data_IF_788618577589
#
_entry.id   IF_788618577589
#
_cell.length_a   1.000
_cell.length_b   1.000
_cell.length_c   1.000
_cell.angle_alpha   90.00
_cell.angle_beta   90.00
_cell.angle_gamma   90.00
#
_symmetry.space_group_name_H-M   'P 1'
#
loop_
_entity.id
_entity.type
_entity.pdbx_description
1 polymer ?
#
# COMPACT_ATOMS: atom_id res chain seq x y z
N UNK A 1 -0.17 -42.88 -58.26
CA UNK A 1 -1.23 -43.87 -57.51
C UNK A 1 -0.79 -43.62 -56.09
N UNK A 2 -1.75 -43.37 -55.17
CA UNK A 2 -1.97 -42.40 -54.24
C UNK A 2 -0.69 -42.50 -53.26
N UNK A 3 0.03 -41.63 -52.32
CA UNK A 3 0.44 -41.30 -51.29
C UNK A 3 -0.68 -41.52 -50.08
N UNK A 4 -0.04 -42.27 -48.87
CA UNK A 4 -1.11 -42.20 -47.97
C UNK A 4 -0.79 -41.06 -46.55
N UNK A 5 -1.56 -40.09 -46.15
CA UNK A 5 -1.19 -39.22 -45.42
C UNK A 5 -1.19 -39.85 -43.66
N UNK A 6 -0.42 -39.63 -43.22
CA UNK A 6 -0.53 -40.33 -41.88
C UNK A 6 -0.61 -39.49 -40.59
N UNK A 7 -1.99 -38.67 -40.62
CA UNK A 7 -2.74 -37.90 -40.14
C UNK A 7 -3.92 -38.20 -39.28
N UNK A 8 -4.43 -39.41 -39.40
CA UNK A 8 -5.52 -40.23 -38.74
C UNK A 8 -5.51 -40.65 -37.30
N UNK A 9 -4.97 -39.92 -36.83
CA UNK A 9 -4.77 -40.28 -35.47
C UNK A 9 -4.52 -38.96 -34.42
N UNK A 10 -5.80 -38.30 -34.29
CA UNK A 10 -5.97 -37.72 -33.12
C UNK A 10 -7.13 -36.80 -33.56
N UNK A 11 -8.44 -37.56 -33.24
CA UNK A 11 -9.40 -36.70 -32.32
C UNK A 11 -9.98 -37.14 -31.71
N UNK A 12 -9.92 -36.35 -30.12
CA UNK A 12 -10.98 -36.96 -28.85
C UNK A 12 -12.65 -37.38 -29.59
N UNK A 13 -13.29 -38.32 -29.00
CA UNK A 13 -14.58 -38.40 -29.02
C UNK A 13 -15.53 -37.63 -28.19
N UNK A 14 -16.26 -37.14 -28.88
CA UNK A 14 -17.25 -36.38 -27.93
C UNK A 14 -17.74 -37.40 -26.70
N UNK A 15 -17.84 -36.90 -25.54
CA UNK A 15 -18.40 -37.39 -24.05
C UNK A 15 -19.79 -37.01 -24.07
N UNK A 16 -20.46 -38.19 -23.81
CA UNK A 16 -22.07 -38.04 -23.78
C UNK A 16 -22.51 -37.01 -22.93
N UNK A 17 -23.35 -36.03 -23.40
CA UNK A 17 -24.38 -35.08 -22.40
C UNK A 17 -25.13 -35.92 -21.58
N UNK A 18 -25.16 -36.33 -20.22
CA UNK A 18 -26.18 -36.71 -19.47
C UNK A 18 -27.47 -35.72 -19.04
N UNK A 19 -28.90 -36.36 -19.49
CA UNK A 19 -30.05 -34.96 -19.26
C UNK A 19 -30.01 -35.07 -17.82
N UNK A 20 -30.64 -33.87 -17.51
CA UNK A 20 -31.12 -33.45 -16.38
C UNK A 20 -32.65 -34.23 -15.73
N UNK A 21 -32.20 -34.68 -14.82
CA UNK A 21 -33.70 -34.90 -14.14
C UNK A 21 -34.01 -34.31 -13.29
N UNK A 22 -35.63 -33.81 -13.83
CA UNK A 22 -36.51 -33.10 -12.54
C UNK A 22 -37.01 -33.64 -11.76
N UNK A 23 -37.38 -33.23 -10.60
CA UNK A 23 -38.28 -33.49 -9.69
C UNK A 23 -37.71 -33.90 -8.17
N UNK A 24 -36.91 -33.36 -7.34
CA UNK A 24 -36.70 -33.27 -5.77
C UNK A 24 -37.43 -32.52 -4.98
N UNK A 25 -38.74 -33.35 -4.65
CA UNK A 25 -39.73 -32.76 -3.70
C UNK A 25 -39.14 -32.22 -2.37
N UNK A 26 -39.55 -31.10 -2.04
CA UNK A 26 -39.14 -30.68 -0.71
C UNK A 26 -40.21 -31.20 0.37
N UNK A 27 -39.94 -32.04 1.12
CA UNK A 27 -40.54 -32.38 2.45
C UNK A 27 -40.50 -31.43 3.05
N UNK A 28 -41.80 -30.98 3.33
CA UNK A 28 -42.38 -30.24 4.59
C UNK A 28 -42.35 -31.08 5.26
N UNK A 29 -41.92 -30.69 6.87
CA UNK A 29 -42.07 -31.31 8.15
C UNK A 29 -42.35 -29.93 9.22
N UNK A 30 -43.20 -29.76 10.15
CA UNK A 30 -43.69 -28.70 10.75
C UNK A 30 -42.58 -27.86 11.77
N UNK A 31 -43.42 -26.58 11.52
CA UNK A 31 -43.00 -25.83 13.16
C UNK A 31 -43.46 -26.08 14.31
N UNK A 32 -42.73 -25.76 15.33
CA UNK A 32 -43.05 -25.39 16.60
C UNK A 32 -42.58 -24.55 17.69
N UNK A 33 -42.92 -23.16 17.81
CA UNK A 33 -42.61 -22.51 18.97
C UNK A 33 -41.44 -21.31 19.07
N UNK A 34 -42.45 -20.31 19.16
CA UNK A 34 -42.10 -19.13 19.43
C UNK A 34 -40.80 -19.08 20.71
N UNK A 35 -39.80 -19.04 20.65
CA UNK A 35 -39.08 -18.30 21.35
C UNK A 35 -38.16 -17.02 20.89
N UNK A 36 -38.12 -15.61 21.59
CA UNK A 36 -37.12 -14.73 20.77
C UNK A 36 -36.17 -14.87 20.96
N UNK A 37 -35.71 -15.20 19.21
CA UNK A 37 -34.18 -15.17 18.67
C UNK A 37 -33.40 -13.72 19.07
N UNK A 38 -32.67 -14.46 20.20
CA UNK A 38 -31.67 -13.38 20.91
C UNK A 38 -30.40 -13.23 19.35
N UNK A 39 -30.86 -12.68 18.25
CA UNK A 39 -29.58 -12.39 16.82
C UNK A 39 -28.31 -12.47 17.39
N UNK A 40 -27.76 -13.13 17.92
CA UNK A 40 -26.10 -12.58 18.05
C UNK A 40 -25.87 -13.55 16.18
N UNK A 41 -25.71 -12.47 15.44
CA UNK A 41 -25.25 -12.39 14.58
C UNK A 41 -23.97 -12.61 14.83
N UNK A 42 -23.12 -14.22 14.69
CA UNK A 42 -21.13 -14.59 14.58
C UNK A 42 -21.08 -14.10 13.16
N UNK A 43 -20.86 -12.56 12.94
CA UNK A 43 -20.19 -12.42 11.99
C UNK A 43 -18.72 -12.68 11.93
N UNK A 44 -18.55 -14.37 12.14
CA UNK A 44 -17.10 -14.71 11.90
C UNK A 44 -16.34 -13.49 11.23
N UNK A 45 -15.16 -13.14 12.09
CA UNK A 45 -14.58 -12.23 11.90
C UNK A 45 -13.63 -13.08 10.60
N UNK A 46 -13.02 -12.52 10.00
CA UNK A 46 -12.13 -12.91 8.85
C UNK A 46 -10.93 -12.87 9.27
N UNK A 47 -9.89 -14.66 9.70
CA UNK A 47 -8.65 -14.69 10.57
C UNK A 47 -7.45 -13.62 9.85
N UNK A 48 -7.86 -13.45 8.34
CA UNK A 48 -6.56 -12.90 7.69
C UNK A 48 -6.93 -11.26 7.51
N UNK A 49 -8.09 -10.62 8.21
CA UNK A 49 -8.48 -9.62 8.18
C UNK A 49 -7.69 -8.84 9.83
N UNK A 50 -7.70 -10.10 10.46
CA UNK A 50 -7.16 -9.78 11.90
C UNK A 50 -6.02 -10.29 11.98
N UNK A 51 -5.44 -10.26 10.96
CA UNK A 51 -3.77 -10.67 10.79
C UNK A 51 -2.77 -9.60 11.75
N UNK A 52 -1.89 -10.36 12.03
CA UNK A 52 -1.34 -9.36 12.88
C UNK A 52 -1.83 -8.06 14.31
N UNK A 53 -3.31 -8.45 14.14
CA UNK A 53 -4.15 -7.91 15.44
C UNK A 53 -3.54 -8.95 16.81
N UNK A 54 -2.94 -10.46 16.51
CA UNK A 54 -2.93 -10.66 17.63
C UNK A 54 -1.93 -11.06 18.04
N UNK A 55 -0.37 -11.03 16.45
CA UNK A 55 0.76 -10.94 17.13
C UNK A 55 1.49 -9.56 17.42
N UNK A 56 1.56 -9.47 18.62
CA UNK A 56 2.08 -8.31 18.89
C UNK A 56 1.03 -6.96 18.50
N UNK A 57 -0.49 -6.84 19.30
CA UNK A 57 -1.33 -5.57 18.61
C UNK A 57 -0.58 -4.32 18.90
N UNK A 58 0.01 -3.44 17.64
CA UNK A 58 0.35 -2.48 18.05
C UNK A 58 -0.80 -1.28 18.96
N UNK A 59 0.05 -0.58 19.98
CA UNK A 59 -0.70 -0.12 20.88
C UNK A 59 -1.93 0.90 20.37
N UNK A 60 -3.19 1.47 21.27
CA UNK A 60 -4.26 2.24 20.53
C UNK A 60 -3.84 3.44 20.22
N UNK A 61 -2.98 3.88 21.15
CA UNK A 61 -2.53 5.26 20.88
C UNK A 61 -1.40 5.28 19.14
N UNK A 62 -0.98 4.27 19.03
CA UNK A 62 -0.50 4.47 17.69
C UNK A 62 -1.44 4.45 16.44
N UNK A 63 -2.37 3.93 16.31
CA UNK A 63 -3.66 3.85 15.70
C UNK A 63 -4.44 4.76 15.46
N UNK A 64 -4.52 5.13 16.71
CA UNK A 64 -5.33 6.95 17.14
C UNK A 64 -4.40 7.85 16.47
N UNK A 65 -3.44 8.02 16.74
CA UNK A 65 -2.97 8.71 16.45
C UNK A 65 -2.61 9.02 14.53
N UNK A 66 -2.15 7.57 14.08
CA UNK A 66 -1.74 7.11 12.69
C UNK A 66 -3.26 7.63 11.69
N UNK A 67 -4.00 7.36 12.41
CA UNK A 67 -5.32 7.64 12.18
C UNK A 67 -6.39 9.23 11.38
N UNK A 68 -5.46 10.00 12.62
CA UNK A 68 -5.28 11.43 12.37
C UNK A 68 -5.45 12.00 10.74
N UNK A 69 -6.58 12.81 10.18
CA UNK A 69 -6.80 13.13 8.97
C UNK A 69 -5.12 14.17 8.45
N UNK A 70 -4.30 14.58 9.69
CA UNK A 70 -3.03 15.10 8.87
C UNK A 70 -1.95 14.57 8.43
N UNK A 71 -2.10 13.10 8.82
CA UNK A 71 -1.37 11.76 8.87
C UNK A 71 -1.81 11.43 7.75
N UNK A 72 -3.05 10.68 7.72
CA UNK A 72 -3.39 10.28 6.20
C UNK A 72 -3.34 11.06 4.84
N UNK A 73 -3.61 12.59 5.26
CA UNK A 73 -3.49 13.47 4.05
C UNK A 73 -2.18 13.64 3.65
N UNK A 74 -1.09 13.97 4.54
CA UNK A 74 0.57 14.07 4.58
C UNK A 74 0.82 12.75 3.86
N UNK A 75 0.62 11.81 4.04
CA UNK A 75 1.31 9.98 3.45
C UNK A 75 0.90 10.17 2.24
N UNK A 76 -0.35 9.99 1.80
CA UNK A 76 -0.79 9.94 0.68
C UNK A 76 -0.67 10.84 0.09
N UNK A 77 -0.74 12.67 0.17
CA UNK A 77 -0.20 13.71 -1.17
C UNK A 77 1.72 13.36 -1.33
N UNK A 78 2.19 12.89 -0.30
CA UNK A 78 3.55 12.55 -0.15
C UNK A 78 3.58 11.44 -1.58
N UNK A 79 3.00 10.75 -1.29
CA UNK A 79 3.11 9.46 -2.33
C UNK A 79 2.75 9.91 -3.93
N UNK A 80 1.22 10.70 -3.56
CA UNK A 80 0.46 10.98 -5.06
C UNK A 80 1.67 11.92 -5.93
N UNK A 81 2.10 12.88 -4.76
CA UNK A 81 3.20 14.30 -6.16
C UNK A 81 4.15 13.65 -6.73
N UNK A 82 5.19 12.47 -5.64
CA UNK A 82 5.94 12.28 -6.20
C UNK A 82 6.00 10.61 -7.08
N UNK A 83 4.88 10.24 -7.09
CA UNK A 83 4.14 9.06 -8.15
C UNK A 83 3.70 9.82 -9.38
N UNK A 84 3.20 11.01 -9.43
CA UNK A 84 2.40 11.49 -10.77
C UNK A 84 3.37 12.96 -11.11
N UNK A 85 4.24 13.21 -10.63
CA UNK A 85 4.51 14.31 -10.67
C UNK A 85 4.64 14.65 -12.34
N UNK A 86 5.62 14.27 -12.97
CA UNK A 86 5.57 13.94 -14.78
C UNK A 86 4.17 13.93 -15.42
N UNK A 87 3.09 13.42 -14.77
CA UNK A 87 1.50 13.22 -15.21
C UNK A 87 1.03 14.46 -15.42
N UNK A 88 1.15 15.32 -14.31
CA UNK A 88 0.33 16.44 -13.81
C UNK A 88 0.82 17.95 -15.43
N UNK A 89 -0.28 18.53 -15.75
CA UNK A 89 -0.45 19.78 -16.54
C UNK A 89 0.68 20.38 -16.22
N UNK A 90 1.71 21.07 -16.92
CA UNK A 90 2.60 22.28 -16.34
C UNK A 90 2.01 23.49 -15.67
N UNK A 91 0.96 23.84 -15.44
CA UNK A 91 0.57 24.70 -15.08
C UNK A 91 0.16 24.56 -13.88
N UNK A 92 -0.39 22.95 -13.11
CA UNK A 92 -0.55 22.52 -12.23
C UNK A 92 1.11 21.88 -11.34
N UNK A 93 1.81 21.51 -12.26
CA UNK A 93 2.63 21.62 -11.24
C UNK A 93 3.43 22.67 -10.98
N UNK A 94 3.44 23.79 -11.77
CA UNK A 94 3.92 25.28 -11.04
C UNK A 94 2.99 25.66 -9.94
N UNK A 95 1.64 25.61 -9.78
CA UNK A 95 0.99 26.03 -8.46
C UNK A 95 1.73 25.13 -7.76
N UNK A 96 1.74 23.64 -7.38
CA UNK A 96 2.71 22.70 -6.19
C UNK A 96 3.60 23.19 -6.15
N UNK A 97 4.15 23.89 -7.15
CA UNK A 97 5.61 23.71 -6.79
C UNK A 97 5.39 25.68 -6.00
N UNK A 98 4.49 26.09 -6.44
CA UNK A 98 4.73 27.44 -5.37
C UNK A 98 3.80 27.24 -4.14
N UNK A 99 3.21 25.71 -3.89
CA UNK A 99 2.95 25.87 -2.62
C UNK A 99 3.94 24.92 -1.60
N UNK A 100 5.10 24.80 -2.42
CA UNK A 100 6.23 23.83 -1.92
C UNK A 100 6.08 22.34 -1.95
N UNK A 101 5.19 21.76 -2.68
CA UNK A 101 4.91 20.43 -2.59
C UNK A 101 5.73 19.33 -3.91
N UNK A 102 6.65 20.42 -4.47
CA UNK A 102 7.61 19.73 -5.60
C UNK A 102 7.93 18.43 -4.92
N UNK A 103 8.09 17.26 -5.22
CA UNK A 103 9.25 16.55 -5.13
C UNK A 103 10.62 17.05 -5.98
N UNK A 104 11.50 16.89 -4.84
CA UNK A 104 13.00 17.01 -5.60
C UNK A 104 13.62 15.80 -6.72
N UNK A 105 12.88 14.77 -6.39
CA UNK A 105 13.15 13.71 -7.08
C UNK A 105 12.40 13.05 -7.01
N UNK A 106 11.44 12.87 -8.49
CA UNK A 106 10.38 12.35 -8.79
C UNK A 106 10.66 10.63 -8.81
N UNK A 107 9.63 9.65 -8.57
CA UNK A 107 10.39 8.31 -8.39
C UNK A 107 9.78 7.90 -9.86
N UNK A 108 9.01 8.49 -10.86
CA UNK A 108 9.05 8.47 -11.96
C UNK A 108 9.77 9.59 -13.01
N UNK A 109 10.13 8.65 -14.62
CA UNK A 109 10.77 10.01 -15.35
C UNK A 109 9.43 10.57 -15.91
N UNK A 110 9.53 11.45 -16.89
CA UNK A 110 8.67 12.13 -17.82
C UNK A 110 8.61 10.86 -18.95
N UNK A 111 9.07 9.81 -19.03
CA UNK A 111 8.36 8.94 -20.30
C UNK A 111 7.44 7.40 -18.95
N UNK A 112 7.56 8.11 -17.63
CA UNK A 112 6.55 6.93 -16.54
C UNK A 112 7.46 5.90 -16.06
N UNK A 113 8.67 5.72 -16.39
CA UNK A 113 9.40 4.50 -15.99
C UNK A 113 9.71 4.49 -14.47
N UNK A 114 10.39 3.93 -13.47
CA UNK A 114 10.90 3.99 -12.24
C UNK A 114 12.73 5.07 -12.71
N UNK A 115 12.37 5.94 -12.03
CA UNK A 115 14.44 6.80 -11.91
C UNK A 115 14.88 6.04 -11.12
N UNK A 116 15.70 5.57 -11.93
CA UNK A 116 17.00 4.64 -10.88
C UNK A 116 18.18 5.68 -10.67
N UNK A 117 18.37 6.81 -11.21
CA UNK A 117 19.76 7.64 -11.14
C UNK A 117 19.30 9.23 -10.93
N UNK A 118 18.25 9.06 -9.90
CA UNK A 118 18.12 10.55 -9.10
C UNK A 118 17.83 10.78 -7.97
N UNK A 119 18.49 9.64 -7.09
CA UNK A 119 18.33 9.47 -5.99
C UNK A 119 16.66 9.33 -4.99
N UNK A 120 15.85 9.25 -5.76
CA UNK A 120 14.14 9.12 -5.23
C UNK A 120 14.28 8.42 -4.32
N UNK A 121 14.72 7.08 -4.15
CA UNK A 121 14.21 5.93 -3.29
C UNK A 121 15.13 6.01 -2.20
N UNK A 122 15.88 7.33 -1.95
CA UNK A 122 16.42 7.72 -0.27
C UNK A 122 15.52 8.66 0.36
N UNK A 123 15.04 9.56 -0.61
CA UNK A 123 13.30 10.29 -0.40
C UNK A 123 12.51 8.95 0.11
N UNK A 124 12.33 8.13 -0.26
CA UNK A 124 11.56 6.48 0.34
C UNK A 124 11.80 6.21 1.33
N UNK A 125 13.54 5.96 1.18
CA UNK A 125 13.65 5.03 2.53
C UNK A 125 13.30 6.03 4.03
N UNK A 126 13.86 7.48 3.81
CA UNK A 126 14.03 8.46 4.23
C UNK A 126 12.67 8.45 5.28
N UNK A 127 11.89 9.16 4.33
CA UNK A 127 10.12 9.18 4.43
C UNK A 127 9.97 8.38 5.48
N UNK A 128 10.34 7.08 5.50
CA UNK A 128 9.68 5.66 6.24
C UNK A 128 10.21 5.69 7.33
N UNK A 129 11.09 5.99 7.25
CA UNK A 129 12.71 5.82 8.86
C UNK A 129 12.06 7.13 9.58
N UNK A 130 11.71 7.74 9.38
CA UNK A 130 11.18 9.13 10.06
C UNK A 130 9.85 8.50 10.18
N UNK A 131 9.02 8.11 9.62
CA UNK A 131 7.83 7.58 10.37
C UNK A 131 7.99 6.50 11.44
N UNK A 132 8.90 5.64 11.43
CA UNK A 132 9.54 4.36 12.14
C UNK A 132 9.23 5.30 13.70
N UNK A 133 10.57 6.38 13.35
CA UNK A 133 10.92 6.97 14.54
C UNK A 133 10.00 7.41 15.48
N UNK A 134 9.27 8.10 14.77
CA UNK A 134 7.74 8.73 15.01
C UNK A 134 6.72 7.84 16.26
N UNK A 135 6.71 6.98 15.29
CA UNK A 135 5.58 5.99 15.94
C UNK A 135 6.47 5.14 17.05
N UNK A 136 8.00 5.09 17.43
CA UNK A 136 8.57 5.02 18.23
C UNK A 136 8.71 5.47 19.35
N UNK A 137 8.60 6.78 19.09
CA UNK A 137 8.44 8.02 19.66
C UNK A 137 7.21 8.00 21.07
N UNK A 138 6.07 7.62 20.01
CA UNK A 138 4.95 7.09 20.66
C UNK A 138 4.58 5.69 21.85
N UNK A 139 5.41 4.77 21.36
CA UNK A 139 5.89 3.38 21.95
C UNK A 139 6.51 4.03 22.96
N UNK A 140 7.66 4.35 22.66
CA UNK A 140 8.27 4.82 24.30
C UNK A 140 7.55 5.61 25.36
N UNK A 141 6.40 6.66 24.88
CA UNK A 141 5.84 7.25 25.73
C UNK A 141 4.60 6.00 26.79
N UNK A 142 3.89 5.21 25.31
CA UNK A 142 3.09 4.65 25.67
C UNK A 142 3.76 3.34 26.79
N UNK A 143 5.12 2.92 26.83
CA UNK A 143 5.67 2.11 27.38
C UNK A 143 5.33 0.22 27.78
N UNK A 144 4.70 0.23 26.65
CA UNK A 144 4.08 -1.19 26.66
C UNK A 144 5.74 -2.41 26.24
N UNK A 145 5.76 -3.30 27.65
CA UNK A 145 6.80 -4.33 27.39
C UNK A 145 6.64 -5.02 26.00
N UNK A 146 5.35 -5.51 25.85
CA UNK A 146 5.37 -6.11 24.29
C UNK A 146 5.39 -5.65 23.29
N UNK A 147 5.36 -4.52 23.03
CA UNK A 147 5.62 -3.94 21.64
C UNK A 147 6.13 -2.45 21.86
N UNK A 148 7.39 -2.44 22.40
CA UNK A 148 8.55 -1.39 22.77
C UNK A 148 9.01 -0.29 21.45
N UNK A 149 8.92 -0.99 20.17
CA UNK A 149 9.18 -0.57 19.01
C UNK A 149 8.67 -1.32 17.95
N UNK A 150 8.55 -0.48 16.64
CA UNK A 150 8.56 -1.36 15.51
C UNK A 150 9.50 -2.42 15.29
N UNK A 151 9.28 -3.71 15.15
CA UNK A 151 10.34 -4.37 14.70
C UNK A 151 9.32 -4.89 13.33
N UNK A 152 10.32 -5.10 11.90
CA UNK A 152 9.72 -5.58 10.57
C UNK A 152 10.26 -7.21 11.29
N UNK A 153 9.60 -7.86 9.53
CA UNK A 153 9.69 -9.15 9.75
C UNK A 153 11.44 -8.90 9.45
N UNK A 154 11.70 -10.27 10.21
CA UNK A 154 13.46 -10.68 9.77
C UNK A 154 13.24 -11.63 8.37
N UNK A 155 11.97 -12.08 7.69
CA UNK A 155 11.45 -12.30 6.46
C UNK A 155 10.49 -12.26 6.33
N UNK A 156 9.82 -12.22 4.92
CA UNK A 156 7.98 -11.83 4.47
C UNK A 156 7.68 -13.42 5.06
N UNK A 157 6.64 -13.48 5.50
CA UNK A 157 5.98 -14.80 6.25
C UNK A 157 5.80 -15.27 4.54
N UNK A 158 6.21 -16.60 4.84
CA UNK A 158 5.34 -18.08 3.76
C UNK A 158 3.96 -18.01 3.51
N UNK A 159 3.22 -18.43 2.58
CA UNK A 159 2.18 -18.89 2.86
C UNK A 159 1.56 -19.47 3.77
N UNK A 160 2.13 -20.28 4.48
CA UNK A 160 2.09 -21.44 5.08
C UNK A 160 1.82 -20.89 6.82
N UNK A 161 2.44 -19.35 7.08
CA UNK A 161 2.48 -18.94 7.86
C UNK A 161 1.00 -18.36 8.77
N UNK A 162 0.49 -19.43 9.69
CA UNK A 162 -0.65 -19.47 10.29
C UNK A 162 -0.89 -18.02 10.99
N UNK A 163 0.40 -16.83 11.50
CA UNK A 163 0.36 -15.87 12.21
C UNK A 163 0.05 -14.53 10.92
N UNK A 164 0.69 -14.68 10.00
CA UNK A 164 0.16 -13.94 8.80
C UNK A 164 -0.62 -14.26 7.77
N UNK A 165 -1.51 -14.72 7.83
CA UNK A 165 -2.60 -15.29 6.25
C UNK A 165 -2.58 -14.44 5.60
N UNK A 166 -2.66 -14.58 4.03
CA UNK A 166 -2.81 -13.89 3.24
C UNK A 166 -4.31 -13.56 3.14
N UNK A 167 -4.71 -12.71 2.85
CA UNK A 167 -6.56 -12.23 2.78
C UNK A 167 -6.62 -13.16 1.15
N UNK A 168 -7.82 -13.60 0.95
CA UNK A 168 -8.28 -14.17 -0.16
C UNK A 168 -8.03 -12.80 -0.89
N UNK A 169 -8.02 -13.17 -2.79
CA UNK A 169 -8.56 -11.74 -3.58
C UNK A 169 -9.69 -11.81 -3.51
N UNK A 170 -10.38 -10.80 -3.85
CA UNK A 170 -11.61 -9.79 -3.96
C UNK A 170 -11.24 -9.23 -5.16
N UNK A 171 -13.08 -9.42 -5.46
CA UNK A 171 -13.34 -8.91 -7.01
C UNK A 171 -13.86 -7.14 -6.24
N UNK A 172 -13.49 -5.76 -7.39
CA UNK A 172 -13.35 -4.52 -6.71
C UNK A 172 -15.01 -4.59 -7.70
N UNK A 173 -16.46 -4.54 -8.06
CA UNK A 173 -17.30 -4.13 -8.83
C UNK A 173 -17.00 -2.57 -9.88
N UNK A 174 -16.09 -1.87 -8.91
CA UNK A 174 -16.34 -0.52 -9.29
C UNK A 174 -14.79 -0.34 -10.28
N UNK A 175 -14.18 -1.25 -10.32
CA UNK A 175 -12.91 -1.42 -11.09
C UNK A 175 -13.75 -1.63 -12.33
N UNK A 176 -13.66 -1.40 -13.74
CA UNK A 176 -14.13 -1.50 -14.74
C UNK A 176 -13.54 -2.22 -15.72
N UNK A 177 -12.07 -2.71 -15.53
CA UNK A 177 -11.15 -3.77 -15.75
C UNK A 177 -11.03 -5.20 -15.15
N UNK A 178 -10.91 -6.39 -16.00
CA UNK A 178 -11.33 -7.41 -15.38
C UNK A 178 -9.26 -7.69 -14.75
N UNK A 179 -8.03 -7.24 -15.44
CA UNK A 179 -6.79 -6.91 -15.10
C UNK A 179 -6.57 -6.79 -13.72
N UNK A 180 -7.00 -5.76 -12.96
CA UNK A 180 -6.97 -5.62 -11.81
C UNK A 180 -7.01 -6.76 -10.79
N UNK A 181 -8.31 -7.58 -11.29
CA UNK A 181 -8.36 -8.82 -10.01
C UNK A 181 -7.25 -9.94 -10.67
N UNK A 182 -7.05 -10.53 -11.70
CA UNK A 182 -5.92 -10.93 -11.96
C UNK A 182 -4.52 -10.74 -11.50
N UNK A 183 -4.14 -9.33 -11.45
CA UNK A 183 -3.34 -8.78 -10.94
C UNK A 183 -3.25 -9.42 -9.35
N UNK A 184 -4.47 -9.25 -8.58
CA UNK A 184 -4.84 -9.43 -6.94
C UNK A 184 -4.43 -10.86 -6.89
N UNK A 185 -5.22 -11.78 -7.66
CA UNK A 185 -5.07 -13.21 -7.66
C UNK A 185 -3.68 -13.78 -7.70
N UNK A 186 -2.94 -13.03 -8.53
CA UNK A 186 -1.70 -13.33 -9.00
C UNK A 186 -0.71 -13.10 -7.53
N UNK A 187 -0.65 -11.81 -7.21
CA UNK A 187 0.15 -11.35 -6.01
C UNK A 187 -0.26 -11.90 -4.72
N UNK A 188 -1.49 -12.55 -4.43
CA UNK A 188 -1.68 -13.26 -3.29
C UNK A 188 -1.03 -14.84 -3.57
N UNK A 189 -0.84 -15.36 -4.92
CA UNK A 189 -0.93 -16.97 -4.90
C UNK A 189 0.59 -17.14 -3.82
N UNK A 190 0.84 -18.52 -3.80
CA UNK A 190 1.77 -18.98 -3.50
C UNK A 190 2.87 -19.37 -4.58
N UNK A 191 2.68 -19.31 -5.94
CA UNK A 191 3.56 -19.38 -6.80
C UNK A 191 4.35 -18.00 -6.92
N UNK A 192 3.47 -16.47 -6.73
CA UNK A 192 4.15 -15.46 -7.06
C UNK A 192 5.46 -15.14 -5.74
N UNK A 193 4.67 -15.69 -4.28
CA UNK A 193 5.69 -15.79 -3.68
C UNK A 193 6.93 -16.28 -3.67
N UNK A 194 6.78 -17.67 -3.53
CA UNK A 194 7.82 -18.61 -4.44
C UNK A 194 8.95 -17.68 -5.44
N UNK A 195 8.36 -17.34 -6.59
CA UNK A 195 8.97 -16.80 -7.73
C UNK A 195 9.20 -15.38 -7.70
N UNK A 196 8.76 -14.45 -7.14
CA UNK A 196 8.54 -13.01 -6.89
C UNK A 196 9.40 -12.73 -5.38
N UNK A 197 8.77 -13.21 -4.76
CA UNK A 197 9.01 -12.83 -3.26
C UNK A 197 10.52 -13.16 -2.51
N UNK A 198 10.33 -14.68 -2.85
CA UNK A 198 11.97 -15.00 -2.31
C UNK A 198 13.07 -14.42 -3.20
N UNK A 199 12.92 -14.16 -4.62
CA UNK A 199 13.35 -13.46 -4.70
C UNK A 199 14.23 -12.13 -4.51
N UNK A 200 13.31 -11.79 -4.51
CA UNK A 200 13.33 -9.97 -4.36
C UNK A 200 14.15 -10.19 -2.81
N UNK A 201 13.57 -10.78 -1.81
CA UNK A 201 14.42 -10.92 -0.40
C UNK A 201 15.47 -11.34 -0.45
N UNK A 202 16.15 -12.39 -1.38
CA UNK A 202 17.64 -13.11 -1.30
C UNK A 202 18.30 -11.73 -2.16
N UNK A 203 17.80 -11.64 -3.08
CA UNK A 203 18.60 -10.07 -3.83
C UNK A 203 18.58 -8.60 -2.96
N UNK A 204 17.56 -8.32 -2.20
CA UNK A 204 17.59 -7.27 -1.35
C UNK A 204 18.68 -7.57 0.21
N UNK A 205 18.82 -8.82 0.12
CA UNK A 205 19.79 -9.07 1.55
C UNK A 205 21.17 -9.96 1.05
N UNK A 206 21.24 -9.67 -0.22
CA UNK A 206 22.38 -10.28 -0.53
C UNK A 206 23.50 -9.15 -0.46
N UNK A 207 24.91 -9.23 0.12
CA UNK A 207 25.54 -8.49 0.68
C UNK A 207 26.69 -8.18 -0.98
N UNK A 208 26.76 -9.08 -2.11
CA UNK A 208 27.35 -8.91 -3.27
C UNK A 208 26.51 -7.84 -4.31
N UNK A 209 25.61 -8.24 -4.74
CA UNK A 209 24.49 -7.74 -5.21
C UNK A 209 24.35 -5.88 -4.21
N UNK A 210 24.35 -5.98 -2.87
CA UNK A 210 23.79 -4.54 -2.45
C UNK A 210 25.23 -3.64 -2.35
N UNK A 211 26.56 -4.26 -2.98
CA UNK A 211 28.15 -3.49 -3.00
C UNK A 211 27.80 -3.29 -4.98
N UNK A 212 26.39 -3.00 -5.60
CA UNK A 212 26.68 -2.99 -6.75
C UNK A 212 25.50 -1.76 -7.39
N UNK A 213 24.70 -1.09 -6.39
CA UNK A 213 23.83 -0.42 -6.21
C UNK A 213 23.94 0.95 -5.07
N UNK A 214 23.87 1.58 -5.60
CA UNK A 214 23.44 2.87 -4.37
C UNK A 214 21.99 2.87 -3.98
N UNK A 215 22.06 3.43 -2.62
CA UNK A 215 21.02 3.63 -2.01
C UNK A 215 19.83 4.07 -2.58
N UNK A 216 19.40 5.27 -3.43
CA UNK A 216 18.58 5.60 -3.90
C UNK A 216 18.17 4.66 -4.89
N UNK A 217 19.37 3.69 -6.13
CA UNK A 217 18.63 2.67 -6.94
C UNK A 217 17.82 1.63 -5.95
N UNK A 218 18.24 1.27 -4.94
CA UNK A 218 17.75 -0.28 -3.87
C UNK A 218 16.73 0.36 -3.63
N UNK A 219 16.82 1.88 -3.01
CA UNK A 219 14.99 2.31 -2.14
C UNK A 219 14.04 2.09 -3.58
N UNK A 220 14.31 2.70 -4.63
CA UNK A 220 13.30 2.86 -6.04
C UNK A 220 13.30 1.48 -6.36
N UNK A 221 14.31 0.87 -6.79
CA UNK A 221 14.00 -1.24 -6.93
C UNK A 221 13.06 -1.75 -5.40
N UNK A 222 13.00 -1.52 -4.49
CA UNK A 222 12.42 -2.05 -3.31
C UNK A 222 10.59 -1.29 -3.94
N UNK A 223 11.07 -0.04 -3.54
CA UNK A 223 9.23 1.06 -3.60
C UNK A 223 8.82 0.18 -4.91
N UNK A 224 9.17 0.08 -6.08
CA UNK A 224 8.61 -0.39 -7.31
C UNK A 224 8.37 -2.14 -7.63
N UNK A 225 8.77 -2.77 -6.61
CA UNK A 225 8.40 -4.00 -6.83
C UNK A 225 8.03 -4.59 -5.12
N UNK A 226 9.08 -5.33 -4.29
CA UNK A 226 8.30 -5.96 -3.15
C UNK A 226 7.66 -4.91 -2.19
N UNK A 227 7.65 -3.83 -2.13
CA UNK A 227 7.23 -3.13 -1.19
C UNK A 227 5.32 -2.78 -1.70
N UNK A 228 4.88 -2.51 -2.63
CA UNK A 228 4.16 -2.25 -3.29
C UNK A 228 3.81 -3.76 -3.36
N UNK A 229 4.38 -5.35 -3.66
CA UNK A 229 3.40 -6.35 -3.82
C UNK A 229 3.37 -7.05 -2.04
N UNK A 230 3.84 -6.23 -1.36
CA UNK A 230 3.77 -6.64 -0.18
C UNK A 230 2.52 -6.17 0.46
N UNK A 231 1.97 -4.72 0.21
CA UNK A 231 1.01 -4.22 0.21
C UNK A 231 -0.03 -4.86 -0.27
N UNK A 232 -0.43 -5.16 -1.19
CA UNK A 232 -1.29 -5.69 -1.87
C UNK A 232 -1.76 -6.80 -1.50
N UNK A 233 -0.25 -7.86 -1.21
CA UNK A 233 -0.16 -9.29 -0.81
C UNK A 233 -1.31 -9.47 0.64
N UNK A 234 -1.08 -8.83 1.85
CA UNK A 234 -1.62 -8.98 2.79
C UNK A 234 -2.51 -7.57 3.16
N UNK A 235 -2.94 -7.08 1.92
CA UNK A 235 -4.48 -6.22 2.21
C UNK A 235 -5.78 -7.14 1.99
N UNK A 236 -6.31 -7.18 3.06
CA UNK A 236 -7.62 -7.78 2.62
C UNK A 236 -8.51 -6.53 2.22
N UNK A 237 -10.09 -7.10 1.51
CA UNK A 237 -10.96 -6.05 1.55
C UNK A 237 -11.48 -4.79 1.88
N UNK A 238 -11.47 -3.82 1.58
CA UNK A 238 -12.08 -3.19 2.88
C UNK A 238 -13.57 -2.56 3.12
N UNK A 239 -14.72 -3.73 2.40
CA UNK A 239 -15.70 -3.30 2.42
C UNK A 239 -16.25 -1.94 1.51
N UNK A 240 -15.68 -0.85 1.40
CA UNK A 240 -15.25 0.03 0.58
C UNK A 240 -13.95 0.66 0.50
N UNK A 241 -13.66 1.43 -0.87
CA UNK A 241 -12.59 2.39 -0.99
C UNK A 241 -12.52 3.80 -1.55
N UNK A 242 -11.82 4.59 -0.49
CA UNK A 242 -12.07 6.05 -1.01
C UNK A 242 -12.23 6.26 -2.33
N UNK A 243 -12.72 6.93 -2.80
CA UNK A 243 -12.61 7.92 -4.21
C UNK A 243 -11.69 8.40 -4.48
N UNK A 244 -11.20 8.69 -5.40
CA UNK A 244 -10.66 9.43 -6.06
C UNK A 244 -10.96 10.35 -5.94
N UNK A 245 -10.16 11.76 -5.26
CA UNK A 245 -10.21 13.67 -5.65
C UNK A 245 -11.05 13.68 -6.70
N UNK A 246 -11.68 13.15 -7.15
CA UNK A 246 -12.27 13.96 -8.66
C UNK A 246 -13.18 15.14 -8.75
N UNK A 247 -12.70 16.04 -9.54
CA UNK A 247 -13.84 17.22 -9.28
C UNK A 247 -15.23 16.67 -9.56
N UNK A 248 -16.20 16.50 -8.80
CA UNK A 248 -17.63 16.18 -9.40
C UNK A 248 -18.07 17.43 -10.27
N UNK A 249 -19.08 16.87 -10.95
CA UNK A 249 -19.36 17.75 -12.33
C UNK A 249 -20.03 18.89 -12.08
N UNK A 250 -19.58 19.28 -10.75
CA UNK A 250 -20.13 20.76 -10.09
C UNK A 250 -19.52 21.67 -9.40
N UNK A 251 -19.84 22.69 -9.04
CA UNK A 251 -19.32 23.87 -8.47
C UNK A 251 -18.41 23.59 -6.88
N UNK A 252 -17.46 22.33 -6.95
CA UNK A 252 -16.90 22.65 -5.44
C UNK A 252 -16.29 23.81 -5.43
N UNK A 253 -16.27 24.28 -4.61
CA UNK A 253 -15.25 25.29 -3.76
C UNK A 253 -14.11 24.89 -3.10
N UNK A 254 -12.85 25.20 -4.12
CA UNK A 254 -11.54 25.26 -3.93
C UNK A 254 -10.92 25.64 -2.93
N UNK A 255 -11.97 25.90 -1.90
CA UNK A 255 -11.40 26.66 -0.54
C UNK A 255 -11.90 26.03 0.52
N UNK A 256 -12.52 24.81 0.44
CA UNK A 256 -13.28 24.09 1.52
C UNK A 256 -13.02 22.55 1.60
N UNK A 257 -12.26 22.51 0.61
CA UNK A 257 -11.43 21.06 0.78
C UNK A 257 -12.09 19.53 1.20
N UNK A 258 -13.14 19.61 0.49
CA UNK A 258 -14.36 18.48 0.06
C UNK A 258 -14.41 17.36 -0.30
N UNK A 259 -12.80 17.32 -0.44
CA UNK A 259 -12.74 16.15 -1.91
C UNK A 259 -12.73 14.44 -1.14
N UNK A 260 -12.34 14.47 -0.01
CA UNK A 260 -12.21 13.51 0.88
C UNK A 260 -13.17 13.46 1.96
N UNK A 261 -14.03 12.85 2.13
CA UNK A 261 -15.59 12.21 3.23
C UNK A 261 -14.33 12.23 4.23
N UNK A 262 -15.16 12.75 5.70
CA UNK A 262 -14.68 12.54 7.57
C UNK A 262 -14.60 10.54 7.28
N UNK A 263 -15.86 10.31 6.93
CA UNK A 263 -15.87 8.91 7.17
C UNK A 263 -14.65 7.92 6.59
N UNK A 264 -13.59 8.43 5.67
CA UNK A 264 -12.37 7.84 5.33
C UNK A 264 -11.05 8.09 6.27
N UNK A 265 -11.39 8.77 7.71
CA UNK A 265 -10.72 9.04 8.56
C UNK A 265 -10.70 8.08 9.90
N UNK A 266 -12.17 7.06 9.57
CA UNK A 266 -11.96 6.45 10.58
C UNK A 266 -10.93 5.50 10.81
N UNK A 267 -10.32 4.82 11.73
CA UNK A 267 -9.22 3.94 12.34
C UNK A 267 -9.59 2.33 11.60
N UNK A 268 -10.74 1.90 11.45
CA UNK A 268 -11.14 0.87 10.65
C UNK A 268 -10.97 1.26 9.12
N UNK A 269 -10.83 1.90 8.70
CA UNK A 269 -10.72 2.35 7.46
C UNK A 269 -8.81 2.24 7.33
N UNK A 270 -8.31 1.12 7.44
CA UNK A 270 -6.44 0.43 7.30
C UNK A 270 -6.74 0.32 6.18
N UNK A 271 -7.44 -0.02 5.10
CA UNK A 271 -6.60 -0.48 3.77
C UNK A 271 -5.33 -0.23 2.99
N UNK A 272 -4.64 -1.38 3.22
CA UNK A 272 -3.21 -1.47 3.06
C UNK A 272 -2.65 -0.93 1.39
N UNK A 273 -4.31 -1.12 0.68
CA UNK A 273 -3.75 -1.08 -0.59
C UNK A 273 -3.87 0.93 -1.11
N UNK A 274 -4.08 1.70 0.11
CA UNK A 274 -4.39 2.91 -0.04
C UNK A 274 -3.51 3.82 0.87
N UNK A 275 -2.78 4.61 0.01
CA UNK A 275 -1.62 5.36 1.22
C UNK A 275 -2.12 6.38 2.00
N UNK A 276 -3.74 6.99 1.96
CA UNK A 276 -4.40 7.40 3.21
C UNK A 276 -4.41 6.37 4.11
N UNK A 277 -4.78 5.31 4.04
CA UNK A 277 -4.99 4.22 5.29
C UNK A 277 -3.97 3.41 5.50
N UNK A 278 -2.72 2.83 4.55
CA UNK A 278 -2.21 2.10 4.91
C UNK A 278 -1.14 1.54 5.90
N UNK A 279 -0.68 3.15 6.63
CA UNK A 279 0.17 3.18 7.70
C UNK A 279 -0.48 2.79 9.10
N UNK A 280 -2.25 3.05 9.14
CA UNK A 280 -2.80 2.98 10.48
C UNK A 280 -2.86 0.76 10.37
N UNK A 281 -2.79 -0.09 9.28
CA UNK A 281 -2.75 -1.40 9.77
C UNK A 281 -1.33 -1.91 10.12
N UNK A 282 -1.89 -2.84 11.24
CA UNK A 282 -0.25 -2.99 11.92
C UNK A 282 0.63 -4.08 11.25
N UNK A 283 0.34 -4.30 9.74
CA UNK A 283 1.14 -5.24 8.95
C UNK A 283 1.77 -4.14 7.84
N UNK A 284 1.60 -2.91 7.94
CA UNK A 284 2.59 -1.93 7.44
C UNK A 284 4.08 -1.63 8.48
N UNK A 285 3.53 -1.47 9.66
CA UNK A 285 4.93 -1.49 9.92
C UNK A 285 5.87 -2.82 10.56
N UNK A 286 5.27 -3.98 10.13
CA UNK A 286 6.05 -4.85 9.81
C UNK A 286 6.70 -5.18 8.54
N UNK A 287 5.98 -4.66 7.56
CA UNK A 287 6.81 -4.64 6.23
C UNK A 287 7.63 -3.59 6.06
N UNK A 288 7.54 -2.36 6.49
CA UNK A 288 8.28 -1.32 6.77
C UNK A 288 9.50 -1.44 7.55
N UNK A 289 9.24 -2.03 8.74
CA UNK A 289 10.71 -2.48 9.48
C UNK A 289 11.70 -3.27 8.81
N UNK A 290 10.89 -4.47 7.85
CA UNK A 290 11.53 -5.25 6.96
C UNK A 290 12.58 -4.15 6.06
N UNK A 291 11.58 -3.48 4.94
CA UNK A 291 12.52 -2.53 4.08
C UNK A 291 13.52 -1.59 5.28
N UNK A 292 13.20 -1.01 6.22
CA UNK A 292 13.95 -0.07 7.19
C UNK A 292 15.48 -0.88 7.06
N UNK A 293 15.28 -2.16 7.65
CA UNK A 293 16.40 -2.59 7.91
C UNK A 293 17.54 -3.13 6.63
N UNK A 294 17.05 -3.34 5.36
CA UNK A 294 17.96 -3.22 3.80
C UNK A 294 19.06 -1.57 4.06
N UNK A 295 18.35 -0.49 4.62
CA UNK A 295 19.46 0.47 4.63
C UNK A 295 20.46 0.59 5.62
N UNK A 296 20.34 -0.75 7.03
CA UNK A 296 21.54 -1.12 7.70
C UNK A 296 22.37 -2.47 6.68
N UNK A 297 22.16 -3.19 6.03
CA UNK A 297 22.43 -3.76 5.15
C UNK A 297 23.08 -3.60 4.15
N UNK A 298 22.45 -2.31 3.47
CA UNK A 298 23.08 -1.81 2.53
C UNK A 298 24.71 -1.13 3.04
N UNK A 299 24.26 0.21 4.11
CA UNK A 299 25.36 0.76 5.21
C UNK A 299 26.86 -0.61 5.44
N UNK A 300 26.72 -2.09 6.05
CA UNK A 300 27.30 -2.62 6.10
C UNK A 300 27.91 -3.24 4.98
N UNK A 301 27.36 -3.81 4.07
CA UNK A 301 27.85 -4.15 3.11
C UNK A 301 28.72 -2.68 2.08
N UNK A 302 28.74 -1.86 2.22
CA UNK A 302 29.31 -0.66 1.38
C UNK A 302 30.29 -0.07 2.26
N UNK A 303 30.26 -0.18 3.83
CA UNK A 303 31.38 0.56 5.10
C UNK A 303 31.25 1.69 5.24
N UNK A 304 29.44 2.17 4.84
CA UNK A 304 28.77 3.38 5.46
C UNK A 304 28.52 3.36 7.34
N UNK A 305 28.81 4.33 7.94
CA UNK A 305 28.50 4.51 9.31
C UNK A 305 27.98 5.71 9.64
N UNK A 306 27.62 6.00 10.27
CA UNK A 306 26.73 7.40 11.15
C UNK A 306 25.27 7.15 10.18
N UNK A 307 24.81 8.51 10.41
CA UNK A 307 23.89 9.18 9.79
C UNK A 307 23.52 10.12 8.81
N UNK A 308 24.83 10.53 8.28
CA UNK A 308 25.34 11.64 7.57
C UNK A 308 25.80 11.32 5.95
N UNK A 309 24.39 10.44 5.22
CA UNK A 309 25.08 9.82 3.97
C UNK A 309 23.90 9.63 3.38
N UNK A 310 22.23 10.44 3.72
CA UNK A 310 21.51 10.88 2.86
C UNK A 310 21.81 11.76 1.91
N UNK A 311 21.30 11.43 0.46
CA UNK A 311 21.08 12.44 -0.27
C UNK A 311 19.76 13.11 -0.46
N UNK A 312 19.07 12.09 -0.22
CA UNK A 312 17.35 12.37 -0.77
C UNK A 312 16.95 12.64 1.37
N UNK A 313 16.54 13.75 1.48
CA UNK A 313 15.43 13.52 3.10
C UNK A 313 14.41 13.86 2.75
N UNK A 314 13.20 14.33 1.62
CA UNK A 314 12.25 15.02 1.13
C UNK A 314 11.02 13.81 2.35
N UNK A 315 10.50 14.90 3.36
CA UNK A 315 9.06 14.16 3.90
C UNK A 315 8.25 14.74 3.13
N UNK A 316 8.09 15.38 2.00
CA UNK A 316 6.94 16.52 2.07
C UNK A 316 7.44 18.10 2.43
N UNK A 317 6.08 19.13 2.08
CA UNK A 317 6.44 20.03 2.73
C UNK A 317 6.06 19.90 4.19
N UNK A 318 6.78 20.54 5.05
CA UNK A 318 6.48 21.00 6.41
C UNK A 318 6.56 22.38 6.99
N UNK A 319 5.48 22.93 7.60
CA UNK A 319 5.45 24.42 8.33
C UNK A 319 6.59 24.50 9.07
N UNK A 320 7.31 25.76 8.88
CA UNK A 320 7.96 25.91 10.48
C UNK A 320 9.16 25.15 10.15
N UNK A 321 9.79 24.72 9.64
CA UNK A 321 10.68 23.36 10.46
C UNK A 321 11.68 23.59 10.13
N UNK A 322 12.68 23.41 11.68
CA UNK A 322 13.84 23.45 11.40
C UNK A 322 14.58 21.46 11.20
N UNK A 323 15.80 21.22 10.80
CA UNK A 323 16.04 19.98 10.64
C UNK A 323 16.26 19.44 12.25
N UNK A 324 15.37 18.03 12.24
CA UNK A 324 15.68 17.21 12.64
C UNK A 324 13.96 17.01 14.09
N UNK A 325 13.01 17.68 13.75
CA UNK A 325 11.52 17.83 14.18
C UNK A 325 10.87 16.53 13.66
N UNK A 326 9.73 15.82 14.15
CA UNK A 326 8.96 14.83 13.38
C UNK A 326 8.27 15.34 13.21
N UNK A 327 7.81 14.56 12.10
CA UNK A 327 6.21 15.09 11.04
C UNK A 327 5.59 14.76 11.87
N UNK A 328 5.49 14.01 13.10
CA UNK A 328 4.50 13.31 14.05
C UNK A 328 3.76 14.92 15.12
N UNK A 329 5.13 15.05 15.49
CA UNK A 329 4.87 16.31 16.31
C UNK A 329 4.22 17.58 15.92
N UNK A 330 5.03 17.63 14.59
CA UNK A 330 4.42 19.17 13.60
C UNK A 330 3.32 19.12 13.47
N UNK A 331 2.56 17.87 13.37
CA UNK A 331 1.44 17.49 12.83
C UNK A 331 0.09 17.67 14.19
N UNK A 332 0.87 16.98 14.89
CA UNK A 332 0.31 17.37 16.62
C UNK A 332 -0.10 19.01 17.42
N UNK A 333 0.78 19.95 16.79
CA UNK A 333 0.88 21.09 17.19
C UNK A 333 -0.13 21.92 16.19
N UNK A 334 -1.79 22.62 16.96
CA UNK A 334 -2.73 23.06 16.54
C UNK A 334 -2.03 24.22 15.58
N UNK A 335 -0.95 24.99 15.68
CA UNK A 335 -0.28 26.92 15.12
C UNK A 335 0.17 26.00 14.12
N UNK A 336 0.91 24.55 13.60
CA UNK A 336 1.36 23.89 12.79
C UNK A 336 0.48 23.47 11.61
N UNK A 337 -0.46 22.28 12.48
CA UNK A 337 -1.31 21.41 11.57
C UNK A 337 -2.62 21.75 10.57
N UNK A 338 -3.25 23.06 11.60
CA UNK A 338 -4.37 23.93 10.54
C UNK A 338 -3.98 24.49 9.48
N UNK A 339 -2.31 25.85 9.41
CA UNK A 339 -2.33 25.83 8.05
C UNK A 339 -1.56 24.76 6.94
N UNK A 340 -1.03 23.89 7.83
CA UNK A 340 -0.40 22.68 6.53
C UNK A 340 -1.76 21.97 6.41
N UNK A 341 -2.69 21.73 6.96
CA UNK A 341 -3.94 21.06 6.61
C UNK A 341 -4.78 21.86 5.44
N UNK A 342 -4.71 23.49 5.68
CA UNK A 342 -5.36 24.13 4.82
C UNK A 342 -4.57 24.45 3.15
N UNK A 343 -3.11 23.93 3.29
CA UNK A 343 -2.24 23.50 2.14
C UNK A 343 -2.58 22.40 1.45
N UNK A 344 -2.75 21.42 2.14
CA UNK A 344 -2.80 20.18 1.63
C UNK A 344 -3.90 20.01 1.07
N UNK A 345 -5.00 20.38 1.42
CA UNK A 345 -6.53 20.92 1.11
C UNK A 345 -6.14 21.35 -0.31
N UNK A 346 -5.45 22.77 -0.59
CA UNK A 346 -5.27 23.35 -2.17
C UNK A 346 -4.37 22.60 -2.95
N UNK A 347 -3.56 21.87 -2.63
CA UNK A 347 -2.93 20.87 -3.34
C UNK A 347 -3.38 19.85 -3.81
N UNK A 348 -4.60 18.93 -2.90
CA UNK A 348 -5.64 17.32 -3.47
C UNK A 348 -7.04 19.45 -4.68
N UNK A 349 -6.96 20.21 -4.34
CA UNK A 349 -7.63 20.34 -5.26
C UNK A 349 -7.49 21.22 -6.77
N UNK A 350 -5.61 21.13 -6.60
CA UNK A 350 -5.14 21.04 -7.64
C UNK A 350 -4.63 20.24 -8.34
N UNK A 351 -4.67 19.27 -7.94
CA UNK A 351 -4.18 17.55 -8.23
C UNK A 351 -5.76 16.77 -8.88
N UNK A 352 -6.75 17.54 -7.94
CA UNK A 352 -8.22 17.15 -8.29
C UNK A 352 -8.54 17.54 -10.06
N UNK A 353 -8.21 18.45 -10.30
CA UNK A 353 -8.69 19.36 -11.51
C UNK A 353 -7.92 18.47 -13.14
N UNK A 354 -6.85 17.68 -12.73
CA UNK A 354 -5.81 17.26 -13.84
C UNK A 354 -6.73 15.92 -13.98
N UNK A 355 -7.55 15.39 -13.44
CA UNK A 355 -7.96 13.79 -13.66
C UNK A 355 -6.59 12.93 -13.63
N UNK A 356 -5.55 12.92 -12.91
CA UNK A 356 -4.41 12.54 -13.01
C UNK A 356 -4.39 11.68 -11.86
N UNK A 357 -4.55 10.03 -11.35
CA UNK A 357 -4.82 9.81 -10.32
C UNK A 357 -4.32 8.68 -10.42
N UNK A 358 -3.37 8.06 -9.32
CA UNK A 358 -2.88 6.49 -9.01
C UNK A 358 -3.76 5.79 -8.75
N UNK A 359 -5.14 4.90 -9.14
CA UNK A 359 -5.29 4.31 -8.90
C UNK A 359 -4.80 2.86 -8.38
N UNK A 360 -4.82 2.97 -7.24
CA UNK A 360 -4.17 1.94 -6.80
C UNK A 360 -2.51 1.96 -6.49
N UNK A 361 -1.66 2.57 -5.95
CA UNK A 361 -0.45 2.74 -6.34
C UNK A 361 0.52 1.84 -6.01
N UNK A 362 0.20 0.87 -5.12
CA UNK A 362 1.13 -0.67 -5.09
C UNK A 362 0.72 -1.78 -5.48
N UNK A 363 -0.26 -1.36 -6.73
CA UNK A 363 -0.90 -2.74 -7.86
C UNK A 363 0.49 -2.44 -8.56
N UNK A 364 1.64 -3.76 -8.28
CA UNK A 364 2.55 -3.33 -9.65
C UNK A 364 1.80 -3.48 -11.09
N UNK A 365 2.79 -2.82 -11.93
CA UNK A 365 2.51 -3.18 -13.20
C UNK A 365 3.35 -4.27 -14.15
N UNK A 366 2.99 -5.26 -13.84
CA UNK A 366 3.90 -6.39 -14.16
C UNK A 366 3.44 -6.58 -15.88
N UNK A 367 4.25 -6.02 -16.90
CA UNK A 367 4.08 -6.50 -18.13
C UNK A 367 3.57 -8.38 -18.22
N UNK A 368 2.33 -8.90 -19.30
CA UNK A 368 2.47 -10.12 -18.96
C UNK A 368 3.27 -10.77 -19.65
N UNK A 369 4.37 -10.16 -20.23
CA UNK A 369 5.11 -11.09 -21.34
C UNK A 369 6.71 -10.96 -20.58
N UNK A 370 7.53 -10.72 -19.45
CA UNK A 370 8.41 -10.79 -18.53
C UNK A 370 8.50 -12.17 -17.86
N UNK A 371 8.63 -13.51 -18.48
CA UNK A 371 8.71 -14.64 -18.02
C UNK A 371 10.25 -15.05 -18.24
#
# INVERSE_FOLDING_TARGET
>A
MSAVDPEAYLRPKPRHVAEAVPDAQLHHMPSPHDHPDEGHQHIAECPACAAGLHDHPIPREVVEMMAKREHRMHHWLWHEVRNNWHQYPRDIQQKIDELGWKPPRPVLDESGNPNLENDSGEDFFYMHRQMIADVNTILTQVGDPNYSRVQGWLVPPPPSDARYPVPPPWFNPSEQAQAPFANLERIKSDIFYLKRFCFWQKTFTDTTFLRTVTLGQLGVMIEMTIHNAMHMRWAAFPGSVRPEPTVATGDIDPTKGKMIEPKWDDPKYDYLGDTYSSHVNPIFWKLHGWIDDRIEAWKTANGVFGNDFWKGRWTGKMPGHEEGVTVHALLEDPNHAGPHMAEMHQVVNLISQTGVFHSNPFMPRFSMEAT
#
